data_IF_857026581526
#
_entry.id   IF_857026581526
#
_cell.length_a   1.000
_cell.length_b   1.000
_cell.length_c   1.000
_cell.angle_alpha   90.00
_cell.angle_beta   90.00
_cell.angle_gamma   90.00
#
_symmetry.space_group_name_H-M   'P 1'
#
loop_
_entity.id
_entity.type
_entity.pdbx_description
1 polymer ?
#
# COMPACT_ATOMS: atom_id res chain seq x y z
N UNK A 1 16.03 -8.46 10.27
CA UNK A 1 17.18 -8.51 9.28
C UNK A 1 16.66 -6.46 8.80
N UNK A 2 18.02 -5.80 8.71
CA UNK A 2 17.94 -4.59 8.27
C UNK A 2 18.25 -4.12 6.54
N UNK A 3 17.50 -3.54 6.00
CA UNK A 3 17.29 -3.63 4.52
C UNK A 3 18.93 -2.98 4.38
N UNK A 4 19.30 -3.82 3.38
CA UNK A 4 20.71 -3.35 2.74
C UNK A 4 21.03 -1.63 2.12
N UNK A 5 21.60 -1.07 2.88
CA UNK A 5 21.79 0.25 2.50
C UNK A 5 22.00 0.08 0.72
N UNK A 6 21.46 0.56 0.20
CA UNK A 6 21.31 0.08 -1.10
C UNK A 6 20.34 0.03 -2.23
N UNK A 7 19.20 -0.49 -1.05
CA UNK A 7 17.69 -0.36 -1.85
C UNK A 7 16.92 0.86 -1.84
N UNK A 8 16.97 1.95 -2.84
CA UNK A 8 16.27 3.17 -2.81
C UNK A 8 15.12 2.71 -2.80
N UNK A 9 14.52 2.04 -3.74
CA UNK A 9 13.74 1.56 -4.64
C UNK A 9 12.21 1.10 -3.10
N UNK A 10 13.45 0.46 -2.46
CA UNK A 10 12.68 -0.45 -1.30
C UNK A 10 12.27 0.71 -0.23
N UNK A 11 13.65 1.92 -0.21
CA UNK A 11 12.27 2.86 0.98
C UNK A 11 11.84 3.44 0.49
N UNK A 12 11.71 4.49 -1.06
CA UNK A 12 10.79 5.09 -1.72
C UNK A 12 9.22 4.34 -1.50
N UNK A 13 9.24 2.71 -1.66
CA UNK A 13 7.86 2.12 -1.52
C UNK A 13 7.84 1.74 0.15
N UNK A 14 8.03 1.86 0.84
CA UNK A 14 8.31 1.59 1.92
C UNK A 14 8.17 3.05 2.81
N UNK A 15 8.16 4.68 2.30
CA UNK A 15 7.89 5.88 2.36
C UNK A 15 6.55 6.01 1.98
N UNK A 16 6.28 5.57 1.35
CA UNK A 16 5.20 5.75 0.36
C UNK A 16 3.91 4.43 1.33
N UNK A 17 4.13 3.73 1.56
CA UNK A 17 3.50 2.88 2.45
C UNK A 17 3.20 3.15 3.54
N UNK A 18 4.18 4.01 4.37
CA UNK A 18 4.10 4.41 5.91
C UNK A 18 3.09 5.71 5.57
N UNK A 19 3.43 6.98 4.64
CA UNK A 19 2.69 7.78 4.11
C UNK A 19 0.96 7.58 4.30
N UNK A 20 0.61 6.37 3.29
CA UNK A 20 -0.40 5.90 3.35
C UNK A 20 -0.99 5.51 5.17
N UNK A 21 -0.67 5.25 5.49
CA UNK A 21 -0.93 4.27 7.10
C UNK A 21 -1.17 5.59 7.73
N UNK A 22 -0.61 6.27 7.96
CA UNK A 22 -0.41 7.59 8.67
C UNK A 22 -2.10 8.92 8.18
N UNK A 23 -2.57 8.32 6.84
CA UNK A 23 -4.03 9.20 6.51
C UNK A 23 -4.51 8.12 6.89
N UNK A 24 -5.05 7.08 7.03
CA UNK A 24 -6.19 5.98 6.99
C UNK A 24 -6.97 6.40 7.65
N UNK A 25 -6.89 6.81 8.74
CA UNK A 25 -7.90 7.36 9.93
C UNK A 25 -8.86 8.60 9.51
N UNK A 26 -8.24 9.64 8.43
CA UNK A 26 -9.27 10.58 7.73
C UNK A 26 -9.29 10.79 6.42
N UNK A 27 -9.16 9.24 5.57
CA UNK A 27 -9.69 8.95 4.51
C UNK A 27 -10.60 8.10 4.38
N UNK A 28 -11.37 8.58 3.00
CA UNK A 28 -12.17 7.68 2.83
C UNK A 28 -11.69 5.97 1.87
N UNK A 29 -12.45 4.96 1.20
CA UNK A 29 -11.70 3.95 0.78
C UNK A 29 -11.71 4.73 -0.77
N UNK A 30 -12.15 5.39 -1.77
CA UNK A 30 -12.15 6.30 -2.61
C UNK A 30 -10.46 6.57 -2.32
N UNK A 31 -10.56 7.92 -1.52
CA UNK A 31 -8.84 8.26 -1.63
C UNK A 31 -7.77 7.21 -0.59
N UNK A 32 -8.15 6.56 -0.15
CA UNK A 32 -7.15 4.95 0.01
C UNK A 32 -7.18 4.23 -1.04
N UNK A 33 -7.95 4.28 -1.94
CA UNK A 33 -7.48 3.46 -3.31
C UNK A 33 -7.09 4.30 -4.11
N UNK A 34 -6.98 5.81 -4.64
CA UNK A 34 -6.15 6.49 -5.52
C UNK A 34 -4.61 6.23 -4.72
N UNK A 35 -4.83 6.92 -3.50
CA UNK A 35 -3.36 6.49 -2.79
C UNK A 35 -2.68 5.35 -3.02
N UNK A 36 -3.26 4.07 -3.01
CA UNK A 36 -2.97 2.95 -3.26
C UNK A 36 -2.63 2.60 -4.58
N UNK A 37 -3.29 3.02 -5.21
CA UNK A 37 -3.25 3.05 -7.24
C UNK A 37 -1.68 3.94 -7.29
N UNK A 38 -1.32 4.79 -6.82
CA UNK A 38 -0.09 5.84 -6.62
C UNK A 38 0.91 4.90 -6.57
N UNK A 39 0.96 3.72 -5.29
CA UNK A 39 1.85 2.78 -4.79
C UNK A 39 1.94 1.80 -5.61
N UNK A 40 1.15 1.67 -6.56
CA UNK A 40 1.19 0.54 -7.34
C UNK A 40 1.89 0.32 -8.38
N UNK A 41 1.72 1.62 -8.73
CA UNK A 41 2.24 2.27 -10.00
C UNK A 41 3.87 2.55 -9.97
N UNK A 42 4.09 2.76 -9.10
CA UNK A 42 5.45 3.16 -7.94
C UNK A 42 6.57 1.98 -7.96
N UNK A 43 5.35 0.70 -7.73
CA UNK A 43 5.98 -0.80 -7.69
C UNK A 43 6.24 -0.99 -8.85
N UNK A 44 4.98 -1.11 -9.81
CA UNK A 44 5.45 -1.34 -10.86
C UNK A 44 6.71 -1.38 -12.24
N UNK A 45 6.61 0.60 -11.60
CA UNK A 45 7.41 1.22 -12.52
C UNK A 45 8.68 1.08 -12.39
N UNK A 46 9.02 0.81 -11.26
CA UNK A 46 10.57 0.44 -10.10
C UNK A 46 10.82 -1.02 -10.24
N UNK A 47 9.75 -2.19 -9.46
CA UNK A 47 10.09 -3.80 -9.53
C UNK A 47 9.82 -4.30 -10.42
N UNK A 48 8.72 -4.20 -11.19
CA UNK A 48 7.99 -4.65 -12.09
C UNK A 48 6.64 -4.99 -11.71
N UNK A 49 6.24 -6.00 -12.61
CA UNK A 49 4.93 -6.90 -12.53
C UNK A 49 5.19 -8.04 -11.26
N UNK A 50 4.12 -8.37 -10.63
CA UNK A 50 4.57 -9.31 -9.57
C UNK A 50 3.26 -9.61 -8.61
N UNK A 51 2.99 -10.66 -7.83
CA UNK A 51 1.48 -11.06 -7.50
C UNK A 51 1.67 -10.18 -5.87
N UNK A 52 2.05 -9.50 -5.52
CA UNK A 52 2.36 -8.31 -4.74
C UNK A 52 0.93 -7.27 -5.45
N UNK A 53 1.59 -6.79 -6.65
CA UNK A 53 0.38 -5.49 -7.52
C UNK A 53 -0.91 -6.68 -7.98
N UNK A 54 -1.00 -7.90 -7.70
CA UNK A 54 -2.87 -8.46 -8.32
C UNK A 54 -2.77 -8.44 -6.52
N UNK A 55 -2.52 -8.05 -5.72
CA UNK A 55 -2.84 -7.99 -4.14
C UNK A 55 -3.80 -6.78 -3.68
N UNK A 56 -2.55 -5.71 -4.23
CA UNK A 56 -2.89 -4.17 -4.06
C UNK A 56 -4.13 -3.46 -4.76
N UNK A 57 -3.92 -4.33 -6.12
CA UNK A 57 -5.21 -3.94 -7.22
C UNK A 57 -6.64 -4.81 -7.14
N UNK A 58 -6.62 -6.01 -5.75
CA UNK A 58 -8.05 -6.45 -5.27
C UNK A 58 -7.94 -5.77 -3.98
N UNK A 59 -7.13 -5.37 -3.41
CA UNK A 59 -7.66 -3.92 -2.17
C UNK A 59 -8.30 -3.13 -2.76
N UNK A 60 -7.81 -2.16 -4.02
CA UNK A 60 -8.12 -1.20 -4.63
C UNK A 60 -9.60 -1.23 -4.87
N UNK A 61 -9.97 -2.22 -5.99
CA UNK A 61 -11.15 -2.65 -6.27
C UNK A 61 -12.38 -2.84 -5.41
N UNK A 62 -11.73 -3.23 -3.65
CA UNK A 62 -12.91 -3.38 -2.73
C UNK A 62 -13.22 -1.93 -2.07
N UNK A 63 -12.01 -0.92 -2.15
CA UNK A 63 -12.23 0.45 -1.40
C UNK A 63 -12.65 1.42 -2.68
N UNK A 64 -13.14 1.09 -3.75
CA UNK A 64 -12.65 2.53 -4.62
C UNK A 64 -14.61 2.80 -4.47
N UNK A 65 -15.29 2.51 -4.24
CA UNK A 65 -16.51 2.65 -4.38
C UNK A 65 -17.25 2.88 -3.08
N UNK A 66 -15.99 2.89 -1.89
CA UNK A 66 -16.45 3.14 -0.82
C UNK A 66 -16.10 4.12 -0.55
N UNK A 67 -17.21 5.00 -0.48
CA UNK A 67 -17.35 6.91 -0.36
C UNK A 67 -17.31 7.35 1.13
N UNK A 68 -17.22 6.06 2.47
CA UNK A 68 -17.79 6.33 3.56
C UNK A 68 -15.95 6.19 4.54
N UNK A 69 -15.96 6.62 5.51
CA UNK A 69 -14.60 6.72 5.87
C UNK A 69 -14.72 5.30 6.01
N UNK A 70 -13.03 4.74 6.13
CA UNK A 70 -12.85 3.61 6.99
C UNK A 70 -12.75 3.55 8.32
N UNK A 71 -13.34 2.15 8.22
CA UNK A 71 -13.77 1.82 9.53
C UNK A 71 -12.57 1.29 10.25
N UNK A 72 -12.24 1.52 11.92
CA UNK A 72 -11.04 0.67 12.53
C UNK A 72 -11.27 -0.55 12.10
N UNK A 73 -11.71 -1.44 11.85
CA UNK A 73 -11.63 -3.11 11.00
C UNK A 73 -10.75 -3.04 10.17
N UNK A 74 -11.54 -1.96 9.01
CA UNK A 74 -10.88 -1.79 7.70
C UNK A 74 -9.44 -1.25 7.72
N UNK A 75 -9.42 0.14 8.74
CA UNK A 75 -8.15 0.25 9.37
C UNK A 75 -6.94 -1.15 9.08
N UNK A 76 -7.29 -1.75 10.39
CA UNK A 76 -6.26 -2.90 10.91
C UNK A 76 -6.05 -3.55 9.92
N UNK A 77 -6.88 -4.27 9.03
CA UNK A 77 -6.83 -4.86 8.08
C UNK A 77 -6.31 -4.81 6.39
N UNK A 78 -5.89 -3.01 6.03
CA UNK A 78 -5.49 -2.25 5.37
C UNK A 78 -3.87 -2.82 5.95
N UNK A 79 -3.20 -2.31 7.06
CA UNK A 79 -2.34 -2.22 7.89
C UNK A 79 -1.70 -3.64 7.67
N UNK A 80 -2.23 -4.40 8.18
CA UNK A 80 -1.98 -5.47 8.12
C UNK A 80 -1.58 -6.35 6.42
N UNK A 81 -2.31 -5.88 5.68
CA UNK A 81 -1.82 -6.21 4.35
C UNK A 81 -0.56 -5.64 4.06
N UNK A 82 -1.03 -4.16 4.10
CA UNK A 82 0.54 -3.61 3.97
C UNK A 82 2.06 -3.76 4.43
N UNK A 83 2.15 -4.61 5.59
CA UNK A 83 3.07 -5.20 6.60
C UNK A 83 3.47 -6.17 5.49
N UNK A 84 2.23 -7.32 5.24
CA UNK A 84 2.28 -8.37 4.34
C UNK A 84 3.41 -8.33 2.93
N UNK A 85 2.83 -7.19 2.17
CA UNK A 85 3.33 -6.82 1.11
C UNK A 85 4.65 -6.24 1.13
N UNK A 86 4.73 -5.64 2.34
CA UNK A 86 6.37 -4.97 2.39
C UNK A 86 6.97 -6.10 2.86
N UNK A 87 6.83 -7.38 3.06
CA UNK A 87 7.90 -8.15 3.60
C UNK A 87 8.13 -9.34 1.87
N UNK A 88 7.28 -8.97 0.93
CA UNK A 88 7.56 -9.23 -0.46
C UNK A 88 8.66 -8.37 -1.07
N UNK A 89 7.64 -7.27 -1.15
CA UNK A 89 8.69 -5.86 -1.90
C UNK A 89 10.04 -5.38 -1.33
N UNK A 90 10.35 -5.30 0.01
CA UNK A 90 11.50 -4.53 0.70
C UNK A 90 12.63 -5.57 0.73
N UNK A 91 12.37 -7.23 1.55
CA UNK A 91 13.34 -8.07 2.03
C UNK A 91 13.36 -8.84 1.03
#
# INVERSE_FOLDING_TARGET
QIPKAGDEVGMLIDTAFKSLVQKLQNINGEEFSTELENIADLILEKKGFSVTLHKLRSKINQYKTHLGHLSEVDIKHIVESIEEWKKHLIN
#
